data_IF_166583179870
#
_entry.id   IF_166583179870
#
_cell.length_a   1.000
_cell.length_b   1.000
_cell.length_c   1.000
_cell.angle_alpha   90.00
_cell.angle_beta   90.00
_cell.angle_gamma   90.00
#
_symmetry.space_group_name_H-M   'P 1'
#
loop_
_entity.id
_entity.type
_entity.pdbx_description
1 polymer ?
#
# COMPACT_ATOMS: atom_id res chain seq x y z
N UNK A 1 18.83 -7.03 4.74
CA UNK A 1 18.87 -7.36 6.07
C UNK A 1 18.29 -6.82 7.70
N UNK A 2 17.22 -5.52 7.62
CA UNK A 2 16.67 -5.13 8.94
C UNK A 2 15.57 -6.80 8.73
N UNK A 3 14.80 -6.68 7.85
CA UNK A 3 13.60 -7.48 7.77
C UNK A 3 13.88 -8.42 8.36
N UNK A 4 15.17 -9.63 8.21
CA UNK A 4 15.42 -10.78 8.82
C UNK A 4 15.67 -10.82 10.67
N UNK A 5 16.12 -9.41 11.20
CA UNK A 5 16.84 -9.07 12.15
C UNK A 5 15.36 -8.74 12.96
N UNK A 6 14.53 -8.23 12.20
CA UNK A 6 12.86 -7.91 13.25
C UNK A 6 12.35 -9.14 12.82
N UNK A 7 12.00 -10.17 12.12
CA UNK A 7 11.56 -11.73 12.45
C UNK A 7 12.04 -12.70 12.93
N UNK A 8 13.53 -12.28 13.38
CA UNK A 8 13.91 -13.18 14.51
C UNK A 8 13.74 -12.58 15.93
N UNK A 9 13.33 -11.22 15.75
CA UNK A 9 13.04 -10.46 17.41
C UNK A 9 11.85 -11.04 17.33
N UNK A 10 10.91 -10.92 16.21
CA UNK A 10 9.38 -11.70 16.03
C UNK A 10 9.14 -13.04 16.70
N UNK A 11 10.07 -13.95 15.94
CA UNK A 11 10.22 -15.40 16.35
C UNK A 11 10.09 -15.51 18.07
N UNK A 12 11.04 -14.64 18.72
CA UNK A 12 11.71 -14.75 19.89
C UNK A 12 10.39 -14.43 20.73
N UNK A 13 9.44 -13.81 20.28
CA UNK A 13 8.42 -13.05 20.98
C UNK A 13 6.95 -13.43 20.72
N UNK A 14 6.82 -15.01 20.64
CA UNK A 14 6.10 -15.88 20.67
C UNK A 14 4.97 -15.89 19.86
N UNK A 15 4.96 -14.46 18.27
CA UNK A 15 4.64 -14.78 17.37
C UNK A 15 4.55 -15.62 15.96
N UNK A 16 5.34 -17.05 16.66
CA UNK A 16 5.12 -17.82 15.98
C UNK A 16 3.86 -18.45 15.21
N UNK A 17 4.24 -18.63 13.85
CA UNK A 17 3.26 -18.75 12.55
C UNK A 17 2.67 -20.18 13.31
N UNK A 18 0.89 -20.88 12.93
CA UNK A 18 0.58 -22.07 13.30
C UNK A 18 1.73 -22.99 12.25
N UNK A 19 1.47 -24.08 12.81
CA UNK A 19 2.39 -25.00 11.99
C UNK A 19 1.58 -25.61 10.32
N UNK A 20 2.39 -25.47 9.87
CA UNK A 20 1.74 -25.45 7.99
C UNK A 20 1.08 -23.76 7.53
N UNK A 21 1.61 -23.05 7.73
CA UNK A 21 1.00 -21.50 7.84
C UNK A 21 1.91 -21.30 6.42
N UNK A 22 0.77 -20.89 5.15
CA UNK A 22 1.77 -20.31 3.72
C UNK A 22 1.47 -18.55 3.96
N UNK A 23 2.62 -18.16 3.43
CA UNK A 23 1.91 -16.73 2.91
C UNK A 23 0.96 -16.22 1.92
N UNK A 24 0.30 -15.89 2.60
CA UNK A 24 -0.95 -15.65 1.50
C UNK A 24 -0.34 -14.52 0.03
N UNK A 25 -0.85 -14.74 -0.57
CA UNK A 25 -0.30 -14.05 -2.24
C UNK A 25 -0.80 -12.77 -2.38
N UNK A 26 -0.43 -11.70 -2.62
CA UNK A 26 -1.23 -10.39 -3.14
C UNK A 26 -2.25 -10.54 -4.22
N UNK A 27 -3.34 -10.03 -4.32
CA UNK A 27 -4.14 -8.83 -3.04
C UNK A 27 -4.75 -10.04 -2.14
N UNK A 28 -5.01 -10.88 -1.58
CA UNK A 28 -5.31 -11.85 -1.00
C UNK A 28 -6.10 -11.21 0.39
N UNK A 29 -7.14 -10.25 -0.06
CA UNK A 29 -8.43 -9.86 0.57
C UNK A 29 -8.70 -10.86 1.97
N UNK A 30 -8.50 -10.37 3.42
CA UNK A 30 -9.34 -11.10 4.04
C UNK A 30 -10.95 -11.06 4.09
N UNK A 31 -11.48 -12.20 4.21
CA UNK A 31 -12.73 -12.47 4.45
C UNK A 31 -13.10 -11.75 5.73
N UNK A 32 -13.38 -10.35 6.16
CA UNK A 32 -14.44 -10.38 7.42
C UNK A 32 -15.60 -10.82 8.30
N UNK A 33 -16.16 -12.05 7.35
CA UNK A 33 -17.05 -13.04 8.13
C UNK A 33 -16.59 -14.00 8.90
N UNK A 34 -15.10 -14.64 8.28
CA UNK A 34 -13.98 -15.48 9.65
C UNK A 34 -13.78 -14.83 10.65
N UNK A 35 -13.42 -13.21 10.72
CA UNK A 35 -12.91 -12.74 12.12
C UNK A 35 -14.36 -12.26 13.39
N UNK A 36 -15.10 -12.50 12.95
CA UNK A 36 -16.58 -12.55 13.77
C UNK A 36 -17.49 -13.57 13.84
N UNK A 37 -16.78 -14.81 13.34
CA UNK A 37 -17.37 -16.02 13.50
C UNK A 37 -16.72 -16.64 14.65
N UNK A 38 -17.38 -17.73 14.89
CA UNK A 38 -16.73 -18.79 16.07
C UNK A 38 -15.41 -19.45 15.58
N UNK A 39 -13.78 -18.93 15.89
CA UNK A 39 -13.20 -19.80 15.56
C UNK A 39 -12.20 -20.50 16.57
N UNK A 40 -12.15 -21.70 15.66
CA UNK A 40 -11.90 -23.00 16.56
C UNK A 40 -10.41 -23.14 15.92
N UNK A 41 -9.52 -22.46 17.48
CA UNK A 41 -7.84 -22.79 17.40
C UNK A 41 -7.51 -23.92 16.70
N UNK A 42 -7.95 -25.10 16.87
CA UNK A 42 -7.70 -26.09 16.41
C UNK A 42 -7.89 -26.46 14.53
N UNK A 43 -8.82 -26.17 14.02
CA UNK A 43 -9.80 -26.31 12.48
C UNK A 43 -9.22 -24.53 12.17
N UNK A 44 -8.80 -23.49 11.70
CA UNK A 44 -8.83 -22.29 11.41
C UNK A 44 -9.67 -22.90 9.82
N UNK A 45 -10.62 -21.78 9.36
CA UNK A 45 -11.70 -22.14 8.59
C UNK A 45 -10.48 -22.22 7.26
N UNK A 46 -11.00 -22.50 6.72
CA UNK A 46 -10.13 -22.32 4.56
C UNK A 46 -10.16 -21.03 4.66
N UNK A 47 -9.20 -20.06 4.52
CA UNK A 47 -9.80 -18.52 3.96
C UNK A 47 -9.03 -17.42 5.35
N UNK A 48 -8.40 -17.97 6.03
CA UNK A 48 -7.74 -16.96 7.23
C UNK A 48 -6.39 -16.43 6.86
N UNK A 49 -6.65 -15.17 5.86
CA UNK A 49 -5.04 -15.15 5.22
C UNK A 49 -4.51 -13.63 6.49
N UNK A 50 -3.93 -14.69 7.54
CA UNK A 50 -2.95 -13.64 8.75
C UNK A 50 -1.37 -13.25 7.57
N UNK A 51 -1.04 -12.28 8.05
CA UNK A 51 0.44 -11.34 8.37
C UNK A 51 1.31 -11.62 9.22
N UNK A 52 2.22 -12.54 9.49
CA UNK A 52 2.88 -12.38 10.52
C UNK A 52 4.11 -11.85 10.40
N UNK A 53 5.26 -12.19 9.18
CA UNK A 53 6.78 -11.72 8.49
C UNK A 53 5.94 -10.29 8.67
N UNK A 54 7.23 -9.16 8.43
CA UNK A 54 7.50 -7.67 8.28
C UNK A 54 7.17 -7.38 6.87
N UNK A 55 8.02 -8.65 6.40
CA UNK A 55 8.59 -8.17 4.88
C UNK A 55 6.91 -7.92 4.55
N UNK A 56 6.48 -8.92 4.58
CA UNK A 56 5.12 -9.32 3.64
C UNK A 56 3.84 -7.95 3.94
N UNK A 57 4.38 -7.58 5.55
CA UNK A 57 2.83 -6.42 6.33
C UNK A 57 3.81 -5.60 5.22
N UNK A 58 4.97 -5.13 4.72
CA UNK A 58 5.17 -3.94 4.19
C UNK A 58 5.02 -4.18 3.02
N UNK A 59 5.20 -5.24 2.09
CA UNK A 59 4.71 -5.45 0.55
C UNK A 59 3.09 -4.95 0.70
N UNK A 60 2.46 -5.68 1.11
CA UNK A 60 1.08 -5.23 0.92
C UNK A 60 0.53 -3.93 0.86
N UNK A 61 1.08 -3.31 2.16
CA UNK A 61 0.95 -1.50 2.20
C UNK A 61 1.40 -1.12 0.92
N UNK A 62 2.29 -1.16 0.60
CA UNK A 62 3.15 -0.85 -0.67
C UNK A 62 2.66 -1.38 -1.81
N UNK A 63 2.39 -2.48 -2.45
CA UNK A 63 1.25 -2.74 -3.53
C UNK A 63 -0.25 -1.73 -3.15
N UNK A 64 -1.01 -1.52 -2.26
CA UNK A 64 -2.12 -1.33 -2.01
C UNK A 64 -1.65 0.27 -2.52
N UNK A 65 -0.92 0.92 -1.89
CA UNK A 65 -0.89 2.39 -1.77
C UNK A 65 -0.18 2.51 -3.35
N UNK A 66 0.52 1.73 -4.10
CA UNK A 66 0.92 2.01 -5.47
C UNK A 66 -0.03 2.13 -6.21
N UNK A 67 -1.21 0.82 -6.26
CA UNK A 67 -2.75 0.73 -6.73
C UNK A 67 -3.66 1.93 -6.68
N UNK A 68 -3.43 2.71 -5.33
CA UNK A 68 -4.46 3.63 -5.37
C UNK A 68 -3.92 5.17 -5.64
N UNK A 69 -2.28 4.97 -5.46
CA UNK A 69 -1.65 6.44 -6.04
C UNK A 69 -1.96 6.62 -7.74
N UNK A 70 -1.68 5.10 -7.87
CA UNK A 70 -1.44 4.78 -9.38
C UNK A 70 -2.90 5.48 -10.29
N UNK A 71 -4.05 4.67 -9.45
CA UNK A 71 -5.22 5.16 -10.32
C UNK A 71 -5.50 6.52 -9.69
N UNK A 72 -5.21 7.02 -8.66
CA UNK A 72 -5.53 8.80 -8.88
C UNK A 72 -4.77 9.54 -9.84
N UNK A 73 -3.35 9.13 -9.79
CA UNK A 73 -2.70 10.22 -10.77
C UNK A 73 -3.01 9.48 -12.11
N UNK A 74 -3.65 8.32 -12.63
CA UNK A 74 -3.87 8.52 -13.75
C UNK A 74 -5.17 9.07 -13.86
N UNK A 75 -5.90 9.00 -12.98
CA UNK A 75 -7.35 10.16 -13.52
C UNK A 75 -6.91 11.40 -13.55
N UNK A 76 -6.27 11.90 -12.75
CA UNK A 76 -5.72 13.21 -13.00
C UNK A 76 -4.93 13.64 -14.00
N UNK A 77 -4.09 12.61 -14.63
CA UNK A 77 -3.12 12.82 -15.68
C UNK A 77 -4.11 12.86 -16.99
N UNK A 78 -5.12 11.65 -16.63
CA UNK A 78 -6.15 11.89 -17.89
C UNK A 78 -6.86 13.28 -18.16
N UNK A 79 -7.42 13.89 -16.75
CA UNK A 79 -8.48 15.01 -16.94
C UNK A 79 -7.39 16.30 -17.40
N UNK A 80 -6.11 16.09 -16.70
CA UNK A 80 -4.89 17.18 -17.42
C UNK A 80 -4.61 17.28 -19.05
N UNK A 81 -4.41 16.07 -19.59
CA UNK A 81 -4.44 15.44 -20.48
C UNK A 81 -5.81 15.88 -21.91
N UNK A 82 -7.08 16.19 -21.02
CA UNK A 82 -8.14 16.01 -21.95
C UNK A 82 -8.40 17.90 -21.79
N UNK A 83 -8.08 18.22 -21.04
CA UNK A 83 -7.98 19.92 -20.63
C UNK A 83 -6.85 20.91 -21.64
N UNK A 84 -6.10 20.28 -21.61
CA UNK A 84 -4.87 20.97 -22.07
C UNK A 84 -4.72 20.20 -23.92
N UNK A 85 -5.46 19.14 -24.17
CA UNK A 85 -5.03 18.22 -25.35
C UNK A 85 -6.54 18.92 -26.10
N UNK A 86 -7.04 19.75 -25.81
CA UNK A 86 -8.32 20.23 -26.18
C UNK A 86 -7.70 21.65 -26.83
N UNK A 87 -6.84 22.18 -25.61
CA UNK A 87 -6.08 23.38 -25.93
C UNK A 87 -5.14 23.77 -27.25
N UNK A 88 -4.36 22.75 -27.21
CA UNK A 88 -2.71 23.05 -27.72
C UNK A 88 -2.28 21.29 -28.75
N UNK A 89 -2.71 21.10 -30.23
CA UNK A 89 -2.52 20.14 -30.79
C UNK A 89 -1.35 19.82 -30.85
N UNK A 90 0.13 20.52 -30.74
CA UNK A 90 1.65 20.25 -30.79
C UNK A 90 2.56 20.03 -30.37
N UNK A 91 2.42 20.08 -28.93
CA UNK A 91 3.53 19.54 -27.67
C UNK A 91 3.68 18.54 -27.15
N UNK A 92 4.39 17.31 -27.85
CA UNK A 92 3.86 16.06 -27.33
C UNK A 92 5.55 15.78 -26.15
N UNK A 93 6.41 16.80 -26.63
CA UNK A 93 7.47 16.57 -25.72
C UNK A 93 7.00 17.31 -24.11
N UNK A 94 5.80 17.90 -24.00
CA UNK A 94 5.25 18.56 -22.66
C UNK A 94 4.61 17.81 -21.73
N UNK A 95 3.87 16.33 -22.99
CA UNK A 95 3.25 15.60 -22.71
C UNK A 95 3.78 14.23 -21.97
N UNK A 96 5.12 13.87 -22.35
CA UNK A 96 6.09 13.56 -21.64
C UNK A 96 6.95 13.93 -20.59
N UNK A 97 6.80 15.28 -20.41
CA UNK A 97 7.66 15.39 -19.00
C UNK A 97 6.40 15.24 -18.31
N UNK A 98 4.99 15.71 -18.52
CA UNK A 98 4.16 15.39 -16.86
C UNK A 98 3.74 14.50 -16.77
N UNK A 99 4.21 13.36 -17.12
CA UNK A 99 3.69 11.51 -17.17
C UNK A 99 4.99 11.31 -16.48
N UNK A 100 6.21 12.18 -17.21
CA UNK A 100 7.34 11.49 -15.79
C UNK A 100 7.42 11.88 -14.87
N UNK A 101 6.79 13.21 -14.59
CA UNK A 101 7.18 13.90 -13.56
C UNK A 101 6.26 13.31 -12.24
N UNK A 102 5.12 13.07 -12.44
CA UNK A 102 3.80 12.26 -12.41
C UNK A 102 4.38 11.05 -11.84
N UNK A 103 4.68 10.15 -12.18
CA UNK A 103 5.50 8.95 -12.07
C UNK A 103 6.25 8.58 -11.52
N UNK A 104 7.34 9.53 -11.83
CA UNK A 104 8.52 9.65 -10.42
C UNK A 104 8.03 10.21 -9.52
N UNK A 105 7.12 11.20 -8.65
CA UNK A 105 6.61 11.95 -7.45
C UNK A 105 5.66 11.33 -7.06
N UNK A 106 5.16 10.10 -7.83
CA UNK A 106 4.15 9.42 -7.06
C UNK A 106 4.28 7.84 -6.56
N UNK A 107 5.30 7.35 -7.21
CA UNK A 107 6.14 6.39 -6.71
C UNK A 107 7.20 6.63 -5.86
N UNK A 108 7.91 7.82 -5.94
CA UNK A 108 8.63 7.94 -4.58
C UNK A 108 7.99 8.23 -3.73
N UNK A 109 6.92 8.75 -3.38
CA UNK A 109 6.00 9.23 -2.38
C UNK A 109 5.23 8.03 -1.86
N UNK A 110 5.12 6.77 -2.73
CA UNK A 110 4.37 5.76 -2.18
C UNK A 110 5.36 4.83 -1.76
N UNK A 111 6.48 5.07 -2.02
CA UNK A 111 7.63 3.76 -1.54
C UNK A 111 8.10 3.91 -0.30
N UNK A 112 8.52 5.61 -0.31
CA UNK A 112 8.84 6.20 1.16
C UNK A 112 7.61 6.22 2.34
N UNK A 113 6.58 6.73 1.99
CA UNK A 113 5.15 6.20 2.33
C UNK A 113 4.93 4.69 2.81
N UNK A 114 4.62 4.28 2.44
CA UNK A 114 4.62 2.52 2.51
C UNK A 114 5.95 2.02 3.45
N UNK A 115 7.08 1.98 3.45
CA UNK A 115 7.92 1.46 3.76
C UNK A 115 7.62 2.29 5.27
N UNK A 116 7.90 3.42 5.57
CA UNK A 116 7.85 4.38 6.50
C UNK A 116 6.21 3.37 7.98
N UNK A 117 4.79 3.56 6.85
CA UNK A 117 3.78 2.94 7.14
C UNK A 117 3.83 1.35 7.53
N UNK A 118 4.63 0.40 6.30
CA UNK A 118 4.73 -0.98 7.16
C UNK A 118 5.88 -1.30 7.90
N UNK A 119 6.64 -0.62 8.04
CA UNK A 119 7.43 -0.82 9.82
C UNK A 119 6.86 -0.33 10.80
N UNK A 120 6.03 0.42 10.90
CA UNK A 120 5.05 1.03 12.38
C UNK A 120 4.37 0.11 12.54
N UNK A 121 3.93 -0.36 11.22
CA UNK A 121 2.53 -1.45 11.47
C UNK A 121 3.12 -3.01 11.93
N UNK A 122 4.02 -3.43 10.94
CA UNK A 122 4.83 -4.50 11.59
C UNK A 122 5.42 -4.23 13.29
N UNK A 123 6.09 -3.16 13.82
CA UNK A 123 6.22 -3.07 15.17
C UNK A 123 4.79 -2.81 15.68
N UNK A 124 4.15 -2.40 15.68
CA UNK A 124 2.92 -2.42 16.83
C UNK A 124 2.05 -3.67 16.90
N UNK A 125 2.41 -4.30 15.54
CA UNK A 125 1.43 -5.18 15.62
C UNK A 125 1.80 -6.48 16.42
N UNK A 126 3.25 -6.29 16.36
CA UNK A 126 4.44 -7.33 17.34
C UNK A 126 3.90 -7.02 18.64
N UNK A 127 4.30 -5.73 19.30
CA UNK A 127 3.73 -5.32 20.59
C UNK A 127 2.77 -5.61 20.68
N UNK A 128 2.04 -5.74 20.41
CA UNK A 128 0.28 -6.03 20.68
C UNK A 128 0.00 -7.58 20.14
N UNK A 129 1.10 -8.23 19.94
CA UNK A 129 0.61 -9.65 19.91
C UNK A 129 -0.71 -10.33 19.41
N UNK A 130 -0.76 -9.41 18.06
CA UNK A 130 -1.98 -9.35 17.17
C UNK A 130 -1.93 -9.92 15.83
N UNK A 131 -2.56 -10.77 15.72
CA UNK A 131 -2.70 -11.28 14.02
C UNK A 131 -3.03 -10.03 13.26
N UNK A 132 -2.26 -10.15 12.34
CA UNK A 132 -2.65 -8.71 11.68
C UNK A 132 -3.70 -9.17 10.03
N UNK A 133 -5.11 -8.76 10.16
CA UNK A 133 -5.43 -9.05 9.19
C UNK A 133 -5.09 -8.50 7.69
N UNK A 134 -5.31 -8.45 6.49
CA UNK A 134 -4.95 -8.36 5.20
C UNK A 134 -5.76 -6.71 4.67
N UNK A 135 -6.83 -6.15 5.88
CA UNK A 135 -7.52 -5.18 5.86
C UNK A 135 -6.73 -4.35 5.95
N UNK A 136 -6.09 -3.87 7.17
CA UNK A 136 -4.89 -3.24 8.41
C UNK A 136 -4.55 -2.24 6.63
N UNK A 137 -3.47 -2.95 5.93
CA UNK A 137 -2.60 -2.27 4.65
C UNK A 137 -3.77 -1.72 3.84
N UNK A 138 -4.63 -2.49 3.53
CA UNK A 138 -5.05 -1.62 2.73
C UNK A 138 -6.12 -0.51 3.28
N UNK A 139 -6.61 -0.17 4.29
CA UNK A 139 -7.44 1.08 4.88
C UNK A 139 -5.78 2.17 4.97
N UNK A 140 -4.94 1.48 5.62
CA UNK A 140 -3.63 2.22 5.46
C UNK A 140 -3.35 3.07 4.08
N UNK A 141 -3.04 1.90 3.26
CA UNK A 141 -2.89 2.60 1.74
C UNK A 141 -3.98 3.63 1.26
N UNK A 142 -5.47 3.22 1.82
CA UNK A 142 -6.41 4.60 1.89
C UNK A 142 -6.00 5.50 2.43
N UNK A 143 -5.68 5.80 3.50
CA UNK A 143 -5.93 7.13 4.37
C UNK A 143 -4.80 7.69 3.79
N UNK A 144 -3.21 6.96 3.44
CA UNK A 144 -2.11 7.12 3.00
C UNK A 144 -2.16 8.66 1.26
N UNK A 145 -3.78 7.71 0.67
CA UNK A 145 -3.80 8.27 -0.20
C UNK A 145 -4.20 9.77 -0.23
N UNK A 146 -5.39 9.62 0.95
CA UNK A 146 -6.23 10.86 0.93
C UNK A 146 -5.27 11.61 2.02
N UNK A 147 -4.24 11.20 2.22
CA UNK A 147 -2.86 12.36 3.10
C UNK A 147 -2.18 13.34 1.71
N UNK A 148 -1.90 12.21 0.97
CA UNK A 148 -1.02 13.11 -0.47
C UNK A 148 -1.80 13.57 -1.06
N UNK A 149 -3.24 13.74 -1.33
CA UNK A 149 -4.06 14.38 -2.27
C UNK A 149 -3.80 16.11 -2.41
N UNK A 150 -3.58 16.62 -1.47
CA UNK A 150 -3.08 18.06 -1.69
C UNK A 150 -1.77 18.11 -2.15
N UNK A 151 -0.54 17.16 -2.43
CA UNK A 151 0.43 17.39 -3.37
C UNK A 151 0.58 16.86 -4.59
N UNK A 152 -0.80 16.26 -4.87
CA UNK A 152 -0.94 16.32 -6.32
C UNK A 152 -1.89 16.72 -7.01
N UNK A 153 -2.44 18.40 -6.06
CA UNK A 153 -2.90 19.13 -6.48
C UNK A 153 -2.05 20.46 -6.67
N UNK A 154 -1.03 20.68 -5.73
CA UNK A 154 -0.03 21.52 -6.10
C UNK A 154 1.09 21.11 -7.38
N UNK A 155 1.29 19.47 -7.39
CA UNK A 155 1.60 19.18 -9.05
C UNK A 155 0.74 20.04 -10.24
N UNK A 156 -0.85 19.74 -10.01
CA UNK A 156 -1.24 19.99 -11.46
C UNK A 156 -1.16 21.63 -11.70
N UNK A 157 -1.41 22.14 -10.51
CA UNK A 157 -1.45 23.69 -10.69
C UNK A 157 -0.13 24.20 -11.61
N UNK A 158 1.00 23.41 -11.00
CA UNK A 158 2.90 24.52 -11.71
C UNK A 158 2.59 23.44 -12.92
N UNK A 159 1.85 22.18 -13.13
CA UNK A 159 2.07 22.00 -14.61
C UNK A 159 1.08 23.02 -15.66
N UNK A 160 0.22 22.86 -15.09
CA UNK A 160 -0.94 24.18 -15.81
C UNK A 160 -0.69 25.80 -16.25
N UNK A 161 0.15 26.09 -14.85
CA UNK A 161 0.91 27.46 -15.03
C UNK A 161 2.21 27.79 -15.96
N UNK A 162 2.83 26.59 -16.87
CA UNK A 162 3.80 26.59 -17.45
C UNK A 162 3.06 26.48 -18.78
#
# INVERSE_FOLDING_TARGET
MSFLRLDSALDGGGLTPPPGYVVPSFPSLYDPRFEFGESDPSNPPPGTHYLYYSFDIYRFTLYWTLIFYASSFALCGTFALLVRGLSKRRAPKLFVTVVLAFILTGTFFAVVGSAIVGYVLAAIYSVGYFSMSTWIPFLWALVLTLLFAPTIYISIYFVLAC
#
